data_IF_904962322269
#
_entry.id   IF_904962322269
#
_cell.length_a   1.000
_cell.length_b   1.000
_cell.length_c   1.000
_cell.angle_alpha   90.00
_cell.angle_beta   90.00
_cell.angle_gamma   90.00
#
_symmetry.space_group_name_H-M   'P 1'
#
loop_
_entity.id
_entity.type
_entity.pdbx_description
1 polymer ?
#
# COMPACT_ATOMS: atom_id res chain seq x y z
N UNK A 1 -13.99 -89.80 50.69
CA UNK A 1 -13.32 -88.55 49.72
C UNK A 1 -12.17 -88.58 48.52
N UNK A 2 -13.00 -87.78 47.73
CA UNK A 2 -12.78 -87.44 46.44
C UNK A 2 -13.27 -86.04 45.98
N UNK A 3 -12.25 -85.83 45.02
CA UNK A 3 -13.01 -84.27 44.76
C UNK A 3 -13.17 -84.16 43.47
N UNK A 4 -13.75 -82.95 42.51
CA UNK A 4 -14.12 -82.98 40.95
C UNK A 4 -13.38 -82.28 40.19
N UNK A 5 -13.07 -82.43 39.30
CA UNK A 5 -12.25 -81.99 37.77
C UNK A 5 -13.32 -81.52 36.60
N UNK A 6 -14.04 -81.02 36.72
CA UNK A 6 -13.10 -79.94 35.44
C UNK A 6 -12.61 -79.91 34.47
N UNK A 7 -13.83 -78.99 33.88
CA UNK A 7 -13.50 -77.97 32.78
C UNK A 7 -12.42 -78.71 30.98
N UNK A 8 -13.37 -78.55 30.22
CA UNK A 8 -12.83 -78.74 28.79
C UNK A 8 -13.86 -77.79 28.20
N UNK A 9 -12.89 -76.96 27.51
CA UNK A 9 -13.38 -76.51 26.45
C UNK A 9 -13.42 -74.62 26.16
N UNK A 10 -12.06 -74.33 26.21
CA UNK A 10 -11.94 -72.77 25.68
C UNK A 10 -10.49 -72.60 24.94
N UNK A 11 -10.28 -73.42 23.78
CA UNK A 11 -8.81 -73.16 23.24
C UNK A 11 -8.77 -72.74 21.70
N UNK A 12 -10.48 -72.17 21.13
CA UNK A 12 -10.37 -72.06 19.36
C UNK A 12 -10.33 -70.87 19.27
N UNK A 13 -10.36 -70.12 20.06
CA UNK A 13 -10.53 -68.21 19.76
C UNK A 13 -9.74 -67.47 19.91
N UNK A 14 -8.31 -68.09 19.52
CA UNK A 14 -7.44 -67.05 19.69
C UNK A 14 -6.43 -67.19 18.25
N UNK A 15 -6.55 -68.42 17.87
CA UNK A 15 -5.58 -68.22 15.98
C UNK A 15 -6.49 -67.27 15.48
N UNK A 16 -7.94 -67.65 14.86
CA UNK A 16 -8.55 -66.77 14.06
C UNK A 16 -8.42 -65.14 14.73
N UNK A 17 -8.55 -64.90 15.32
CA UNK A 17 -8.04 -63.41 15.92
C UNK A 17 -6.69 -63.10 15.25
N UNK A 18 -5.49 -63.58 15.37
CA UNK A 18 -4.22 -62.97 14.68
C UNK A 18 -4.17 -63.31 13.13
N UNK A 19 -4.65 -64.28 12.94
CA UNK A 19 -4.82 -63.96 10.98
C UNK A 19 -5.58 -62.31 11.00
N UNK A 20 -6.63 -62.00 11.43
CA UNK A 20 -7.31 -60.91 11.45
C UNK A 20 -6.73 -59.66 11.59
N UNK A 21 -6.27 -60.17 12.64
CA UNK A 21 -5.12 -58.43 12.97
C UNK A 21 -3.81 -58.34 11.75
N UNK A 22 -3.42 -59.44 11.55
CA UNK A 22 -2.39 -58.58 10.74
C UNK A 22 -2.70 -58.54 9.01
N UNK A 23 -3.63 -59.22 8.84
CA UNK A 23 -3.94 -58.89 7.56
C UNK A 23 -4.49 -57.30 7.00
N UNK A 24 -5.07 -56.65 8.24
CA UNK A 24 -5.24 -55.64 7.93
C UNK A 24 -4.58 -54.39 8.38
N UNK A 25 -3.48 -54.61 9.28
CA UNK A 25 -2.39 -53.95 8.95
C UNK A 25 -0.98 -53.79 7.53
N UNK A 26 -1.25 -54.93 7.09
CA UNK A 26 -1.12 -54.73 5.62
C UNK A 26 -1.46 -54.18 4.52
N UNK A 27 -3.32 -54.37 4.89
CA UNK A 27 -3.79 -53.34 4.01
C UNK A 27 -3.49 -51.96 3.91
N UNK A 28 -2.97 -51.38 4.85
CA UNK A 28 -2.92 -50.04 5.35
C UNK A 28 -1.57 -49.29 4.57
N UNK A 29 -0.78 -50.27 4.27
CA UNK A 29 0.59 -49.80 3.16
C UNK A 29 0.87 -50.28 2.27
N UNK A 30 -0.19 -51.00 1.75
CA UNK A 30 0.02 -51.15 -0.25
C UNK A 30 -0.81 -50.08 -0.19
N UNK A 31 -2.19 -49.60 0.24
CA UNK A 31 -2.86 -47.97 -0.42
C UNK A 31 -2.36 -46.98 -0.72
N UNK A 32 -1.15 -46.87 -0.45
CA UNK A 32 -0.20 -45.51 -0.33
C UNK A 32 0.61 -45.40 -2.10
N UNK A 33 -0.67 -45.67 -2.87
CA UNK A 33 0.12 -45.08 -3.82
C UNK A 33 0.06 -43.28 -4.38
N UNK A 34 -1.24 -43.03 -3.40
CA UNK A 34 -2.12 -41.68 -3.72
C UNK A 34 -1.87 -40.78 -2.75
N UNK A 35 -0.86 -40.37 -1.55
CA UNK A 35 -0.57 -39.55 -1.02
C UNK A 35 0.52 -38.64 -1.47
N UNK A 36 1.59 -39.29 -2.14
CA UNK A 36 3.19 -38.57 -2.65
C UNK A 36 2.01 -37.43 -3.75
N UNK A 37 1.25 -37.86 -4.69
CA UNK A 37 0.41 -37.05 -5.38
C UNK A 37 -0.36 -35.85 -4.51
N UNK A 38 -1.11 -36.21 -3.55
CA UNK A 38 -1.29 -35.18 -2.82
C UNK A 38 -0.49 -34.48 -2.20
N UNK A 39 0.84 -34.90 -1.66
CA UNK A 39 1.78 -33.88 -0.89
C UNK A 39 2.43 -33.13 -1.85
N UNK A 40 2.51 -33.24 -2.98
CA UNK A 40 3.05 -32.40 -4.52
C UNK A 40 1.98 -31.55 -4.34
N UNK A 41 0.68 -31.56 -4.37
CA UNK A 41 -0.59 -30.59 -4.50
C UNK A 41 -0.35 -29.80 -3.52
N UNK A 42 -0.26 -30.11 -2.05
CA UNK A 42 -0.59 -29.47 -1.17
C UNK A 42 0.91 -28.89 -1.05
N UNK A 43 2.32 -29.13 -1.16
CA UNK A 43 3.34 -27.94 -1.08
C UNK A 43 3.07 -27.13 -2.70
N UNK A 44 2.80 -27.60 -3.49
CA UNK A 44 2.72 -26.35 -4.20
C UNK A 44 1.62 -25.06 -4.20
N UNK A 45 0.20 -25.99 -3.26
CA UNK A 45 -0.62 -25.20 -2.84
C UNK A 45 -0.26 -24.28 -1.53
N UNK A 46 0.67 -24.62 -0.80
CA UNK A 46 1.12 -23.94 0.05
C UNK A 46 2.47 -22.98 -0.20
N UNK A 47 3.15 -22.95 -1.52
CA UNK A 47 4.12 -22.17 -1.93
C UNK A 47 3.00 -21.09 -2.83
N UNK A 48 2.36 -21.53 -3.36
CA UNK A 48 1.24 -20.71 -3.67
C UNK A 48 0.82 -19.65 -2.32
N UNK A 49 0.23 -20.48 -1.77
CA UNK A 49 -0.27 -19.71 -0.87
C UNK A 49 0.56 -18.79 0.24
N UNK A 50 2.06 -18.87 0.28
CA UNK A 50 2.82 -18.09 1.04
C UNK A 50 2.99 -16.84 -0.59
N UNK A 51 3.56 -17.50 -1.33
CA UNK A 51 3.37 -16.33 -2.80
C UNK A 51 2.50 -15.37 -2.43
N UNK A 52 1.53 -15.52 -2.07
CA UNK A 52 -0.41 -14.94 -2.45
C UNK A 52 0.21 -14.58 -1.09
N UNK A 53 0.28 -14.92 0.16
CA UNK A 53 0.06 -13.89 1.34
C UNK A 53 1.15 -12.45 1.51
N UNK A 54 2.61 -12.66 0.69
CA UNK A 54 3.54 -12.31 0.38
C UNK A 54 3.06 -11.02 -0.56
N UNK A 55 2.30 -11.48 -1.66
CA UNK A 55 1.84 -10.37 -2.43
C UNK A 55 0.81 -9.30 -1.91
N UNK A 56 -0.21 -10.21 -0.92
CA UNK A 56 -1.12 -9.31 -0.14
C UNK A 56 -0.52 -8.35 0.59
N UNK A 57 0.64 -8.99 1.47
CA UNK A 57 1.27 -8.11 2.57
C UNK A 57 2.06 -6.67 2.20
N UNK A 58 2.49 -7.07 1.24
CA UNK A 58 3.17 -6.03 -0.73
C UNK A 58 1.97 -4.93 -0.51
N UNK A 59 0.83 -5.27 -0.87
CA UNK A 59 -0.15 -4.62 -1.54
C UNK A 59 -0.80 -3.66 0.01
N UNK A 60 -1.04 -4.24 1.03
CA UNK A 60 -1.21 -3.63 2.49
C UNK A 60 -0.89 -2.12 2.51
N UNK A 61 1.21 -2.98 2.72
CA UNK A 61 1.97 -2.10 2.63
C UNK A 61 2.05 -0.63 2.03
N UNK A 62 1.39 -1.04 0.48
CA UNK A 62 1.95 0.15 -0.41
C UNK A 62 0.38 0.77 -0.05
N UNK A 63 -0.60 0.65 -0.33
CA UNK A 63 -1.94 0.88 0.62
C UNK A 63 -2.00 2.25 1.39
N UNK A 64 -0.99 1.58 2.68
CA UNK A 64 -0.61 2.27 3.83
C UNK A 64 0.07 3.49 3.86
N UNK A 65 1.41 3.47 2.90
CA UNK A 65 2.01 4.39 2.43
C UNK A 65 1.11 5.61 1.42
N UNK A 66 0.39 4.97 0.66
CA UNK A 66 -0.07 5.74 -0.24
C UNK A 66 -1.18 6.74 0.47
N UNK A 67 -1.92 5.96 1.45
CA UNK A 67 -2.79 6.54 2.63
C UNK A 67 -2.17 7.90 3.52
N UNK A 68 -0.66 7.54 3.52
CA UNK A 68 0.01 8.15 4.71
C UNK A 68 0.39 9.57 3.82
N UNK A 69 0.79 9.27 2.53
CA UNK A 69 1.21 10.48 1.54
C UNK A 69 0.01 11.22 1.65
N UNK A 70 -1.13 10.35 1.39
CA UNK A 70 -2.99 11.40 1.21
C UNK A 70 -2.85 12.23 2.05
N UNK A 71 -3.23 11.80 3.45
CA UNK A 71 -2.89 12.52 4.69
C UNK A 71 -2.32 13.29 4.79
N UNK A 72 -0.74 13.47 4.43
CA UNK A 72 0.25 14.26 4.59
C UNK A 72 -0.34 15.80 3.74
N UNK A 73 -0.76 15.44 2.75
CA UNK A 73 -1.38 16.26 1.71
C UNK A 73 -2.47 16.69 1.95
N UNK A 74 -3.22 16.20 2.69
CA UNK A 74 -4.36 16.28 3.08
C UNK A 74 -4.37 17.46 4.33
N UNK A 75 -3.50 17.44 5.23
CA UNK A 75 -2.93 18.26 6.65
C UNK A 75 -2.37 19.38 5.94
N UNK A 76 -1.49 19.55 4.84
CA UNK A 76 -0.95 20.28 3.96
C UNK A 76 -2.43 21.38 2.94
N UNK A 77 -3.19 21.23 2.77
CA UNK A 77 -3.97 21.83 2.26
C UNK A 77 -5.27 21.85 2.96
N UNK A 78 -5.29 21.54 4.25
CA UNK A 78 -6.10 22.51 5.29
C UNK A 78 -5.11 23.11 6.58
N UNK A 79 -4.06 23.43 6.50
CA UNK A 79 -2.99 24.11 7.20
C UNK A 79 -3.09 25.50 6.18
N UNK A 80 -3.68 25.11 4.33
CA UNK A 80 -3.32 26.11 3.90
C UNK A 80 -1.82 26.24 3.12
N UNK A 81 -2.09 26.02 1.87
CA UNK A 81 -0.83 26.62 0.84
C UNK A 81 -0.34 28.29 1.41
N UNK A 82 1.27 28.36 0.84
CA UNK A 82 1.69 29.60 0.87
C UNK A 82 1.64 30.52 -0.53
N UNK A 83 1.47 29.09 -1.59
CA UNK A 83 0.71 29.95 -3.01
C UNK A 83 0.06 28.30 -3.71
N UNK A 84 -0.33 29.02 -4.69
CA UNK A 84 -0.69 27.84 -5.35
C UNK A 84 0.12 27.88 -6.96
N UNK A 85 0.68 26.60 -7.46
CA UNK A 85 2.00 27.21 -8.47
C UNK A 85 0.88 27.23 -10.04
N UNK A 86 1.79 28.20 -10.89
CA UNK A 86 1.35 28.31 -11.92
C UNK A 86 2.65 28.28 -12.86
N UNK A 87 2.08 28.05 -14.78
CA UNK A 87 3.45 27.73 -15.03
C UNK A 87 4.44 28.84 -15.62
N UNK A 88 5.40 28.47 -15.67
CA UNK A 88 6.31 29.63 -16.12
C UNK A 88 6.23 29.94 -17.49
N UNK A 89 5.56 29.50 -18.23
CA UNK A 89 5.85 29.65 -19.77
C UNK A 89 4.04 30.46 -19.84
N UNK A 90 3.29 30.46 -18.73
CA UNK A 90 2.01 31.24 -18.89
C UNK A 90 0.96 30.86 -17.53
N UNK A 91 1.52 32.23 -16.82
CA UNK A 91 0.80 32.73 -15.43
C UNK A 91 -1.01 31.89 -15.77
N UNK A 92 -1.47 31.83 -16.64
CA UNK A 92 -2.83 31.73 -16.68
C UNK A 92 -3.33 30.20 -16.41
N UNK A 93 -1.81 29.83 -16.28
CA UNK A 93 -2.35 28.05 -16.37
C UNK A 93 -1.51 27.76 -14.92
N UNK A 94 -1.82 26.39 -14.48
CA UNK A 94 -1.72 25.62 -13.77
C UNK A 94 -0.36 25.26 -13.52
N UNK A 95 0.58 25.30 -12.96
CA UNK A 95 1.23 24.37 -12.77
C UNK A 95 1.76 23.14 -11.83
N UNK A 96 2.37 22.31 -12.19
CA UNK A 96 2.31 20.76 -11.01
C UNK A 96 3.19 20.69 -10.24
N UNK A 97 3.16 20.00 -8.94
CA UNK A 97 4.38 19.89 -8.29
C UNK A 97 4.83 18.55 -9.21
N UNK A 98 6.73 19.06 -8.56
CA UNK A 98 7.38 17.97 -9.23
C UNK A 98 8.92 17.65 -8.06
N UNK A 99 9.40 16.82 -7.83
CA UNK A 99 10.59 16.70 -7.30
C UNK A 99 11.49 17.81 -8.13
N UNK A 100 12.54 18.58 -6.77
CA UNK A 100 13.71 19.35 -7.30
C UNK A 100 12.74 20.44 -8.12
N UNK A 101 11.73 20.27 -8.45
CA UNK A 101 11.14 22.54 -8.94
C UNK A 101 11.58 23.47 -8.63
N UNK A 102 11.66 24.18 -9.10
CA UNK A 102 12.39 25.44 -8.61
C UNK A 102 10.83 26.51 -8.62
N UNK A 103 10.64 26.85 -7.40
CA UNK A 103 9.34 28.20 -7.63
C UNK A 103 9.86 29.63 -7.33
N UNK A 104 9.51 30.12 -7.62
CA UNK A 104 10.15 31.85 -8.02
C UNK A 104 8.51 32.17 -7.49
N UNK A 105 9.05 33.60 -6.73
CA UNK A 105 7.76 34.62 -6.86
C UNK A 105 7.56 35.31 -8.54
N UNK A 106 6.77 35.78 -9.13
CA UNK A 106 6.83 36.28 -10.14
C UNK A 106 6.91 37.82 -10.14
N UNK A 107 7.01 38.06 -8.77
CA UNK A 107 7.11 40.14 -8.85
C UNK A 107 8.58 40.05 -8.33
N UNK A 108 8.91 39.54 -7.80
CA UNK A 108 10.61 39.37 -7.49
C UNK A 108 11.57 38.85 -7.34
N UNK A 109 11.34 38.22 -8.54
CA UNK A 109 11.79 36.52 -9.43
C UNK A 109 12.96 36.07 -8.11
N UNK A 110 12.69 35.81 -7.02
CA UNK A 110 13.34 35.47 -5.84
C UNK A 110 12.52 33.99 -5.50
N UNK A 111 13.43 32.91 -5.35
CA UNK A 111 12.77 31.52 -4.61
C UNK A 111 11.67 32.22 -3.62
N UNK A 112 10.58 30.73 -3.20
CA UNK A 112 9.84 31.05 -1.87
C UNK A 112 10.90 30.47 -0.75
N UNK A 113 10.50 30.84 0.11
CA UNK A 113 11.33 30.74 1.92
C UNK A 113 11.06 29.39 1.87
N UNK A 114 12.33 28.82 2.34
CA UNK A 114 12.26 27.19 2.32
C UNK A 114 10.94 26.91 3.93
N UNK A 115 10.88 25.84 3.90
CA UNK A 115 9.40 25.24 4.67
C UNK A 115 8.06 26.02 3.92
N UNK A 116 8.08 26.73 2.55
CA UNK A 116 6.67 27.16 1.89
C UNK A 116 6.00 26.34 1.83
N UNK A 117 4.68 26.01 1.69
CA UNK A 117 3.77 25.08 1.17
C UNK A 117 3.78 25.28 -0.34
N UNK A 118 3.54 24.66 -1.29
CA UNK A 118 3.48 24.57 -2.32
C UNK A 118 2.22 23.91 -2.87
N UNK A 119 0.93 23.89 -3.50
CA UNK A 119 0.14 23.02 -3.85
C UNK A 119 0.10 23.28 -5.64
N UNK A 120 -0.69 22.16 -6.34
CA UNK A 120 -1.09 22.65 -7.47
C UNK A 120 -2.69 22.16 -7.53
N UNK A 121 -3.17 22.10 -8.60
CA UNK A 121 -5.02 21.96 -8.85
C UNK A 121 -5.12 20.76 -9.16
N UNK A 122 -4.34 20.02 -8.91
CA UNK A 122 -4.41 18.56 -9.23
C UNK A 122 -4.42 17.54 -7.90
N UNK A 123 -4.01 18.45 -6.39
CA UNK A 123 -3.47 18.09 -5.38
C UNK A 123 -2.46 17.58 -5.03
N UNK A 124 -1.51 17.90 -5.68
CA UNK A 124 -0.13 17.87 -5.53
C UNK A 124 0.39 18.71 -4.31
N UNK A 125 1.29 18.75 -3.39
CA UNK A 125 1.81 19.02 -2.44
C UNK A 125 3.23 19.41 -2.36
N UNK A 126 3.75 20.10 -2.05
CA UNK A 126 5.81 20.30 -1.49
C UNK A 126 5.97 20.94 -0.49
N UNK A 127 6.78 20.62 0.51
CA UNK A 127 7.43 21.65 1.08
C UNK A 127 8.94 21.76 0.26
N UNK A 128 9.07 23.40 0.21
CA UNK A 128 10.02 24.01 -0.17
C UNK A 128 11.53 23.67 0.83
N UNK A 129 12.51 23.70 0.23
CA UNK A 129 13.51 23.29 1.29
C UNK A 129 15.29 23.80 0.17
N UNK A 130 16.05 23.85 0.82
CA UNK A 130 17.43 24.21 0.48
C UNK A 130 17.97 22.85 0.22
N UNK A 131 18.17 22.85 -0.80
CA UNK A 131 18.35 21.26 -1.61
C UNK A 131 20.44 21.41 -2.14
N UNK A 132 21.03 22.72 -1.62
CA UNK A 132 22.75 22.52 -1.15
C UNK A 132 23.06 22.80 -3.00
N UNK A 133 23.77 24.00 -3.13
CA UNK A 133 24.16 24.06 -4.48
C UNK A 133 23.38 24.86 -5.60
N UNK A 134 22.18 24.39 -5.91
CA UNK A 134 21.10 24.02 -6.38
C UNK A 134 19.79 25.00 -6.35
N UNK A 135 20.09 26.07 -4.81
CA UNK A 135 19.19 26.78 -4.84
C UNK A 135 17.89 25.95 -3.73
N UNK A 136 16.61 26.80 -3.66
CA UNK A 136 15.67 26.04 -2.77
C UNK A 136 14.21 25.19 -3.73
N UNK A 137 14.30 24.25 -3.44
CA UNK A 137 13.62 23.63 -4.43
C UNK A 137 12.14 22.83 -3.68
N UNK A 138 10.92 21.77 -4.18
CA UNK A 138 10.42 21.29 -4.09
C UNK A 138 11.08 20.13 -4.07
N UNK A 139 10.96 19.79 -2.42
CA UNK A 139 11.37 17.87 -1.88
C UNK A 139 10.13 17.17 -1.83
N UNK A 140 9.53 17.46 -0.12
CA UNK A 140 8.78 16.67 0.71
C UNK A 140 7.19 16.80 -0.19
N UNK A 141 6.98 15.53 -1.47
CA UNK A 141 5.85 16.03 -2.30
C UNK A 141 5.05 14.83 -1.71
N UNK A 142 3.48 15.35 -1.77
CA UNK A 142 2.48 14.45 -1.43
C UNK A 142 1.38 15.15 -1.75
N UNK A 143 0.41 13.63 -2.24
CA UNK A 143 -0.52 13.86 -3.29
C UNK A 143 -2.23 13.52 -2.46
N UNK A 144 -2.86 14.47 -2.45
CA UNK A 144 -4.18 14.01 -1.82
C UNK A 144 -5.37 12.99 -2.42
N UNK A 145 -5.97 12.40 -2.54
CA UNK A 145 -6.42 11.55 -2.97
C UNK A 145 -8.17 12.29 -2.48
N UNK A 146 -8.33 13.66 -1.95
CA UNK A 146 -9.87 14.52 -2.06
C UNK A 146 -9.60 15.55 -2.70
N UNK A 147 -10.17 15.57 -3.71
CA UNK A 147 -10.51 17.04 -4.60
C UNK A 147 -11.54 18.24 -4.08
N UNK A 148 -12.11 17.58 -3.57
CA UNK A 148 -12.94 18.72 -2.60
C UNK A 148 -11.88 19.48 -1.58
N UNK A 149 -10.57 19.31 -1.02
CA UNK A 149 -10.13 19.93 -0.13
C UNK A 149 -9.10 20.73 -1.03
N UNK A 150 -8.99 20.00 -2.16
CA UNK A 150 -8.51 21.07 -3.15
C UNK A 150 -8.67 22.44 -3.59
N UNK A 151 -10.35 21.92 -4.14
CA UNK A 151 -11.32 23.04 -4.29
C UNK A 151 -11.30 24.40 -2.82
N UNK A 152 -11.55 23.42 -2.08
CA UNK A 152 -11.81 24.40 -0.67
C UNK A 152 -10.45 25.14 -0.74
N UNK A 153 -9.34 24.66 -0.27
CA UNK A 153 -8.12 25.49 -0.62
C UNK A 153 -8.22 26.48 -1.60
N UNK A 154 -8.49 25.80 -2.81
CA UNK A 154 -8.35 27.06 -4.13
C UNK A 154 -9.08 28.01 -3.71
N UNK A 155 -10.22 28.21 -3.00
CA UNK A 155 -10.92 28.98 -2.81
C UNK A 155 -10.86 29.78 -1.40
N UNK A 156 -9.94 29.39 -1.07
CA UNK A 156 -9.28 30.02 0.11
C UNK A 156 -8.05 31.20 -0.31
N UNK A 157 -7.79 30.83 -1.27
CA UNK A 157 -6.56 31.77 -2.18
C UNK A 157 -7.23 32.44 -3.05
N UNK A 158 -8.47 32.63 -2.82
CA UNK A 158 -9.85 33.25 -4.15
C UNK A 158 -9.39 32.61 -5.42
N UNK A 159 -8.82 31.78 -6.04
CA UNK A 159 -8.81 30.85 -7.27
C UNK A 159 -10.12 30.58 -7.46
N UNK A 160 -10.53 30.51 -8.24
CA UNK A 160 -11.51 29.68 -8.99
C UNK A 160 -11.08 28.53 -9.80
N UNK A 161 -11.50 27.49 -9.03
CA UNK A 161 -11.40 26.30 -9.96
C UNK A 161 -11.94 25.68 -10.68
N UNK A 162 -13.11 26.57 -11.21
CA UNK A 162 -14.08 26.14 -12.86
C UNK A 162 -13.69 27.11 -14.00
N UNK A 163 -12.57 28.29 -13.26
CA UNK A 163 -12.69 29.22 -14.58
C UNK A 163 -11.67 28.63 -15.07
N UNK A 164 -10.83 27.65 -15.16
CA UNK A 164 -9.55 26.86 -15.63
C UNK A 164 -8.33 28.07 -15.81
N UNK A 165 -8.24 29.18 -15.25
CA UNK A 165 -7.66 29.85 -15.22
C UNK A 165 -6.71 30.49 -14.08
N UNK A 166 -5.59 30.54 -14.06
CA UNK A 166 -4.51 31.29 -12.99
C UNK A 166 -5.24 32.14 -12.24
N UNK A 167 -5.81 33.08 -13.07
CA UNK A 167 -5.90 34.35 -13.15
C UNK A 167 -6.76 35.44 -12.18
N UNK A 168 -7.99 34.46 -11.38
CA UNK A 168 -8.90 35.06 -10.53
C UNK A 168 -8.28 34.83 -9.23
N UNK A 169 -7.44 35.33 -8.77
CA UNK A 169 -7.51 35.88 -7.28
C UNK A 169 -6.14 35.27 -6.32
N UNK A 170 -5.17 34.73 -6.58
CA UNK A 170 -3.70 34.44 -5.63
C UNK A 170 -2.74 33.51 -6.25
N UNK A 171 -3.11 33.37 -7.40
CA UNK A 171 -1.93 32.01 -7.85
C UNK A 171 -0.39 33.09 -7.61
N UNK A 172 0.53 32.85 -6.58
CA UNK A 172 1.51 33.69 -6.81
C UNK A 172 2.71 32.84 -6.84
N UNK A 173 3.37 31.96 -7.62
CA UNK A 173 4.41 31.63 -7.79
C UNK A 173 4.65 30.63 -8.88
N UNK A 174 5.58 31.00 -9.49
CA UNK A 174 6.19 30.62 -11.07
C UNK A 174 7.01 29.30 -10.38
N UNK A 175 6.71 28.25 -11.61
CA UNK A 175 8.05 27.11 -11.59
C UNK A 175 8.87 28.34 -12.39
N UNK A 176 9.94 27.56 -12.06
CA UNK A 176 11.96 28.06 -13.17
C UNK A 176 11.95 26.84 -13.66
N UNK A 177 11.70 26.74 -14.86
CA UNK A 177 12.59 25.38 -15.76
C UNK A 177 13.98 25.92 -15.33
#
# INVERSE_FOLDING_TARGET
>A
MKLPFRYRRRHQSTIVKAFLGVGLIGCAIASIPDTQRNLERLSQVRDRAAAISTEQELKKLDAEKVAAEAKTADMRLMKGCSTFLVSASNATKFGNVYPGGKVVNPTTDLSLAPGSIVCDNQGGTAVMADIGGSGIAMTDIAITQDFRLVRKAMDLHGINPQAGDGRIGGANARLQH
#
